data_IF_629003170263
#
_entry.id   IF_629003170263
#
_cell.length_a   1.000
_cell.length_b   1.000
_cell.length_c   1.000
_cell.angle_alpha   90.00
_cell.angle_beta   90.00
_cell.angle_gamma   90.00
#
_symmetry.space_group_name_H-M   'P 1'
#
loop_
_entity.id
_entity.type
_entity.pdbx_description
1 polymer ?
#
# COMPACT_ATOMS: atom_id res chain seq x y z
N UNK A 1 19.90 10.88 -12.45
CA UNK A 1 20.59 10.04 -11.70
C UNK A 1 22.19 9.78 -11.90
N UNK A 2 22.15 9.46 -13.51
CA UNK A 2 23.56 8.79 -14.42
C UNK A 2 23.92 10.20 -14.72
N UNK A 3 23.65 11.33 -14.81
CA UNK A 3 24.78 12.48 -14.48
C UNK A 3 25.38 12.79 -13.03
N UNK A 4 24.35 12.83 -11.99
CA UNK A 4 25.17 12.67 -10.75
C UNK A 4 26.35 11.89 -10.63
N UNK A 5 26.12 10.45 -10.80
CA UNK A 5 27.48 9.57 -10.66
C UNK A 5 28.36 9.61 -11.46
N UNK A 6 28.07 10.32 -12.85
CA UNK A 6 29.60 11.01 -13.64
C UNK A 6 29.90 12.32 -13.25
N UNK A 7 29.28 13.07 -12.33
CA UNK A 7 29.94 14.12 -11.77
C UNK A 7 30.42 13.67 -10.72
N UNK A 8 29.95 12.89 -9.90
CA UNK A 8 30.84 12.31 -8.72
C UNK A 8 32.09 12.05 -9.45
N UNK A 9 32.27 10.87 -10.19
CA UNK A 9 33.15 10.05 -10.38
C UNK A 9 34.20 10.54 -11.09
N UNK A 10 33.82 12.17 -11.64
CA UNK A 10 34.60 12.79 -12.54
C UNK A 10 35.15 13.69 -11.68
N UNK A 11 34.79 14.21 -10.33
CA UNK A 11 35.30 14.61 -9.26
C UNK A 11 36.44 13.64 -8.90
N UNK A 12 36.77 12.82 -8.85
CA UNK A 12 37.35 11.55 -8.75
C UNK A 12 36.97 11.45 -7.05
N UNK A 13 35.68 11.50 -6.53
CA UNK A 13 35.20 11.00 -5.60
C UNK A 13 34.70 9.46 -6.09
N UNK A 14 34.27 8.66 -4.60
CA UNK A 14 33.30 7.45 -5.16
C UNK A 14 31.99 7.58 -4.73
N UNK A 15 31.19 6.86 -5.72
CA UNK A 15 29.76 6.98 -5.71
C UNK A 15 28.97 5.68 -5.48
N UNK A 16 28.22 5.81 -4.49
CA UNK A 16 27.29 4.30 -4.04
C UNK A 16 25.97 5.13 -3.99
N UNK A 17 25.33 3.95 -4.20
CA UNK A 17 23.93 3.91 -4.54
C UNK A 17 23.17 3.13 -5.04
N UNK A 18 21.73 2.95 -4.71
CA UNK A 18 20.40 2.00 -5.31
C UNK A 18 19.75 2.45 -6.88
N UNK A 19 20.73 1.96 -7.43
CA UNK A 19 20.04 1.92 -9.23
C UNK A 19 19.17 0.71 -9.65
N UNK A 20 18.18 1.12 -10.47
CA UNK A 20 17.40 0.34 -11.10
C UNK A 20 17.67 0.18 -12.55
N UNK A 21 17.92 -1.49 -13.08
CA UNK A 21 19.14 -1.79 -14.45
C UNK A 21 18.06 -2.63 -14.84
N UNK A 22 18.58 -2.85 -16.15
CA UNK A 22 17.82 -3.67 -17.28
C UNK A 22 18.36 -5.05 -17.38
N UNK A 23 18.24 -5.89 -17.05
CA UNK A 23 19.04 -7.12 -18.13
C UNK A 23 18.66 -7.65 -19.06
N UNK A 24 19.76 -8.11 -20.22
CA UNK A 24 19.71 -8.65 -21.26
C UNK A 24 18.18 -9.01 -22.03
N UNK A 25 18.00 -9.78 -21.10
CA UNK A 25 16.15 -10.04 -21.28
C UNK A 25 15.14 -8.66 -21.15
N UNK A 26 15.73 -8.11 -20.89
CA UNK A 26 14.59 -6.68 -20.74
C UNK A 26 14.25 -6.66 -19.06
N UNK A 27 14.43 -7.51 -18.57
CA UNK A 27 13.99 -7.68 -16.95
C UNK A 27 14.41 -6.67 -15.97
N UNK A 28 13.82 -6.07 -15.18
CA UNK A 28 14.55 -4.57 -14.66
C UNK A 28 14.54 -5.03 -13.35
N UNK A 29 15.71 -4.89 -12.63
CA UNK A 29 16.36 -4.99 -12.06
C UNK A 29 16.91 -4.30 -10.67
N UNK A 30 17.07 -4.16 -9.54
CA UNK A 30 18.05 -2.80 -8.59
C UNK A 30 19.35 -3.90 -7.81
N UNK A 31 19.66 -2.96 -8.76
CA UNK A 31 21.79 -3.05 -8.31
C UNK A 31 21.64 -2.11 -6.50
N UNK A 32 22.21 -2.33 -5.99
CA UNK A 32 23.37 -1.51 -5.02
C UNK A 32 25.10 -1.60 -5.74
N UNK A 33 25.16 -0.13 -6.32
CA UNK A 33 26.56 -0.09 -6.66
C UNK A 33 27.73 0.70 -5.85
N UNK A 34 28.54 0.53 -5.89
CA UNK A 34 29.91 1.05 -4.97
C UNK A 34 30.83 1.13 -6.82
N UNK A 35 31.15 2.59 -6.76
CA UNK A 35 31.64 2.56 -7.84
C UNK A 35 32.66 3.61 -7.62
N UNK A 36 34.21 3.17 -7.95
CA UNK A 36 35.43 3.82 -7.54
C UNK A 36 36.26 4.41 -8.56
N UNK A 37 36.83 5.76 -8.89
CA UNK A 37 38.00 5.84 -9.52
C UNK A 37 39.31 5.09 -9.48
N UNK A 38 39.65 4.70 -10.00
CA UNK A 38 41.44 3.99 -10.29
C UNK A 38 42.42 5.54 -10.63
N UNK A 39 43.25 6.01 -9.91
CA UNK A 39 44.39 6.67 -9.66
C UNK A 39 45.34 6.86 -10.02
N UNK A 40 46.20 6.73 -10.92
CA UNK A 40 47.42 6.63 -10.83
C UNK A 40 48.90 7.83 -10.21
N UNK A 41 49.46 7.19 -10.33
CA UNK A 41 50.98 8.47 -9.18
C UNK A 41 50.88 9.75 -10.52
N UNK A 42 50.50 9.39 -11.16
CA UNK A 42 50.64 11.39 -11.69
C UNK A 42 49.19 12.14 -11.60
N UNK A 43 47.88 11.61 -10.82
CA UNK A 43 46.68 12.24 -10.45
C UNK A 43 45.56 11.87 -11.59
N UNK A 44 45.87 11.04 -12.62
CA UNK A 44 44.73 11.06 -13.47
C UNK A 44 44.19 9.73 -13.18
N UNK A 45 42.47 9.57 -13.47
CA UNK A 45 41.56 8.46 -13.63
C UNK A 45 42.25 7.76 -14.52
N UNK A 46 42.85 6.44 -14.75
CA UNK A 46 42.31 5.58 -15.35
C UNK A 46 41.70 4.74 -15.82
N UNK A 47 41.03 4.34 -14.44
CA UNK A 47 39.51 3.14 -14.87
C UNK A 47 38.81 3.78 -13.73
N UNK A 48 37.82 3.02 -14.08
CA UNK A 48 36.55 2.72 -12.78
C UNK A 48 36.48 1.34 -12.56
N UNK A 49 36.62 1.78 -11.31
CA UNK A 49 36.02 -0.09 -10.40
C UNK A 49 34.61 -0.07 -10.11
N UNK A 50 33.84 -1.25 -10.55
CA UNK A 50 32.37 -1.43 -9.50
C UNK A 50 32.18 -2.62 -9.20
N UNK A 51 31.71 -2.57 -7.72
CA UNK A 51 31.02 -3.73 -7.13
C UNK A 51 29.57 -3.04 -6.94
N UNK A 52 29.00 -4.22 -7.68
CA UNK A 52 26.86 -3.99 -7.91
C UNK A 52 27.09 -5.66 -7.26
N UNK A 53 25.76 -5.20 -6.14
CA UNK A 53 25.30 -6.19 -6.07
C UNK A 53 23.38 -6.52 -6.57
N UNK A 54 23.13 -7.27 -7.13
CA UNK A 54 22.20 -7.66 -7.30
C UNK A 54 20.71 -7.55 -5.96
N UNK A 55 20.17 -6.61 -5.86
CA UNK A 55 19.01 -5.98 -4.69
C UNK A 55 17.76 -6.60 -4.91
N UNK A 56 17.35 -6.68 -6.08
CA UNK A 56 16.18 -7.12 -6.37
C UNK A 56 15.01 -7.81 -4.94
N UNK A 57 15.74 -9.25 -5.01
CA UNK A 57 15.04 -10.27 -3.86
C UNK A 57 14.54 -9.17 -2.49
N UNK A 58 15.53 -8.36 -2.09
CA UNK A 58 15.36 -7.95 -0.72
C UNK A 58 14.77 -6.46 -0.88
N UNK A 59 14.79 -5.97 -2.15
CA UNK A 59 13.83 -5.07 -2.27
C UNK A 59 11.96 -5.41 -2.47
N UNK A 60 12.02 -7.00 -3.18
CA UNK A 60 10.86 -7.43 -2.96
C UNK A 60 9.98 -7.81 -1.54
N UNK A 61 11.10 -7.98 -0.80
CA UNK A 61 10.83 -8.80 0.49
C UNK A 61 10.59 -7.54 1.61
N UNK A 62 11.33 -6.37 0.82
CA UNK A 62 10.61 -5.21 2.35
C UNK A 62 9.08 -4.69 1.40
N UNK A 63 9.06 -4.74 0.55
CA UNK A 63 7.82 -4.04 0.13
C UNK A 63 6.73 -5.20 0.34
N UNK A 64 7.09 -6.64 0.28
CA UNK A 64 5.93 -7.51 0.79
C UNK A 64 5.80 -7.65 2.35
N UNK A 65 6.64 -6.87 3.10
CA UNK A 65 7.01 -6.57 4.55
C UNK A 65 5.75 -5.23 4.70
N UNK A 66 6.12 -4.19 4.27
CA UNK A 66 5.57 -2.97 4.07
C UNK A 66 4.13 -3.19 3.42
N UNK A 67 3.59 -3.86 2.78
CA UNK A 67 2.03 -4.43 2.43
C UNK A 67 1.91 -5.27 3.30
N UNK A 68 1.81 -6.27 3.81
CA UNK A 68 1.50 -7.14 4.90
C UNK A 68 1.06 -6.30 6.09
N UNK A 69 2.10 -5.21 6.49
CA UNK A 69 1.86 -4.44 7.60
C UNK A 69 1.05 -3.56 7.47
N UNK A 70 0.25 -3.15 6.12
CA UNK A 70 -0.38 -2.11 6.04
C UNK A 70 -1.90 -2.26 5.56
N UNK A 71 -2.27 -3.80 4.86
CA UNK A 71 -3.24 -4.35 4.00
C UNK A 71 -3.38 -5.50 4.79
N UNK A 72 -4.39 -5.56 4.81
CA UNK A 72 -5.31 -7.33 5.24
C UNK A 72 -4.81 -8.63 4.12
N UNK A 73 -4.46 -9.25 4.29
CA UNK A 73 -3.82 -10.98 3.64
C UNK A 73 -4.86 -11.01 2.97
N UNK A 74 -5.92 -11.10 3.20
CA UNK A 74 -7.30 -11.83 2.60
C UNK A 74 -8.24 -10.98 1.72
N UNK A 75 -8.25 -9.69 2.21
CA UNK A 75 -9.40 -9.16 1.04
C UNK A 75 -7.97 -8.19 0.69
N UNK A 76 -7.23 -7.68 0.66
CA UNK A 76 -6.05 -6.55 0.15
C UNK A 76 -6.31 -5.25 0.64
N UNK A 77 -7.68 -5.14 1.48
CA UNK A 77 -7.60 -3.77 1.97
C UNK A 77 -6.57 -3.55 3.47
N UNK A 78 -6.81 -2.10 3.38
CA UNK A 78 -6.02 -1.39 4.02
C UNK A 78 -6.49 -2.08 5.52
N UNK A 79 -5.50 -2.63 6.89
CA UNK A 79 -5.85 -2.90 7.89
C UNK A 79 -6.25 -2.09 8.67
N UNK A 80 -6.20 -2.73 10.21
CA UNK A 80 -6.20 -1.44 11.41
C UNK A 80 -5.22 -0.71 11.39
N UNK A 81 -3.88 -1.12 11.19
CA UNK A 81 -2.70 0.05 10.91
C UNK A 81 -2.99 1.39 10.40
N UNK A 82 -3.44 0.98 8.98
CA UNK A 82 -3.54 1.82 8.09
C UNK A 82 -4.43 2.54 7.97
N UNK A 83 -5.44 2.25 8.74
CA UNK A 83 -7.31 2.69 8.83
C UNK A 83 -6.30 4.03 9.83
N UNK A 84 -5.71 3.78 10.87
CA UNK A 84 -5.57 4.63 12.01
C UNK A 84 -4.42 5.83 12.00
N UNK A 85 -3.80 5.33 10.51
CA UNK A 85 -2.98 6.58 9.71
C UNK A 85 -3.83 7.33 9.11
N UNK A 86 -4.76 6.72 8.16
CA UNK A 86 -5.66 7.70 7.39
C UNK A 86 -6.70 8.55 8.36
N UNK A 87 -7.48 7.76 9.13
CA UNK A 87 -8.42 8.68 10.41
C UNK A 87 -7.56 9.83 10.49
N UNK A 88 -6.48 9.65 10.86
CA UNK A 88 -5.42 11.28 11.65
C UNK A 88 -5.34 11.50 10.73
N UNK A 89 -4.50 11.50 9.11
CA UNK A 89 -4.47 12.51 8.16
C UNK A 89 -5.83 13.20 7.68
N UNK A 90 -7.09 12.28 7.95
CA UNK A 90 -8.39 12.75 7.69
C UNK A 90 -9.05 13.83 8.24
N UNK A 91 -8.76 13.23 9.66
CA UNK A 91 -9.05 14.47 10.51
C UNK A 91 -8.07 15.79 10.78
N UNK A 92 -7.00 15.84 10.33
CA UNK A 92 -6.04 16.61 10.14
C UNK A 92 -6.44 17.96 9.16
N UNK A 93 -6.66 17.02 8.24
CA UNK A 93 -7.54 17.84 6.78
C UNK A 93 -8.95 18.20 7.06
N UNK A 94 -9.63 17.55 7.74
CA UNK A 94 -11.32 18.19 8.24
C UNK A 94 -11.19 19.10 9.00
N UNK A 95 -10.21 19.53 9.82
CA UNK A 95 -10.01 20.68 11.04
C UNK A 95 -9.35 22.17 9.97
N UNK A 96 -8.23 21.76 9.30
CA UNK A 96 -7.98 23.00 8.24
C UNK A 96 -9.50 23.22 7.35
N UNK A 97 -9.73 22.35 6.43
CA UNK A 97 -11.28 22.60 5.65
C UNK A 97 -12.23 22.87 6.11
N UNK A 98 -12.08 22.85 7.60
CA UNK A 98 -13.79 23.16 8.39
C UNK A 98 -14.42 21.94 7.59
N UNK A 99 -14.43 20.66 7.73
CA UNK A 99 -15.27 19.19 6.70
C UNK A 99 -15.69 18.51 7.88
N UNK A 100 -16.11 17.83 7.97
CA UNK A 100 -16.62 16.25 8.93
C UNK A 100 -16.03 15.34 8.69
N UNK A 101 -15.40 14.18 9.09
CA UNK A 101 -15.25 13.12 9.04
C UNK A 101 -15.46 11.94 9.47
N UNK A 102 -16.22 10.86 8.93
CA UNK A 102 -17.50 10.02 10.08
C UNK A 102 -16.54 8.76 9.57
N UNK A 103 -16.86 7.85 10.83
CA UNK A 103 -16.11 6.75 10.69
C UNK A 103 -17.58 5.50 11.01
N UNK A 104 -18.07 4.59 10.10
CA UNK A 104 -19.10 3.54 10.13
C UNK A 104 -18.48 2.43 10.37
N UNK A 105 -18.92 1.45 11.31
CA UNK A 105 -18.11 0.29 11.67
C UNK A 105 -19.40 -0.80 11.24
N UNK A 106 -19.23 -1.54 10.75
CA UNK A 106 -19.94 -2.65 9.78
C UNK A 106 -19.31 -3.81 10.55
N UNK A 107 -20.39 -4.99 10.71
CA UNK A 107 -20.18 -6.10 11.47
C UNK A 107 -21.11 -7.35 10.11
N UNK A 108 -20.58 -8.51 10.09
CA UNK A 108 -20.91 -9.21 9.28
C UNK A 108 -21.92 -10.11 9.91
N UNK A 109 -23.13 -9.96 10.21
CA UNK A 109 -24.18 -10.65 11.18
C UNK A 109 -24.10 -12.12 10.61
N UNK A 110 -24.15 -12.88 11.71
CA UNK A 110 -24.29 -15.09 11.49
C UNK A 110 -23.19 -15.41 10.78
N UNK A 111 -21.96 -14.49 10.89
CA UNK A 111 -20.59 -14.72 9.70
C UNK A 111 -19.57 -16.09 10.76
N UNK A 112 -19.58 -16.01 11.93
CA UNK A 112 -19.88 -17.34 12.54
C UNK A 112 -20.06 -18.45 12.31
N UNK A 113 -21.74 -18.51 11.98
CA UNK A 113 -22.40 -19.31 11.58
C UNK A 113 -22.25 -19.85 10.45
N UNK A 114 -21.67 -19.29 9.53
CA UNK A 114 -21.41 -19.42 8.06
C UNK A 114 -20.43 -20.11 7.87
N UNK A 115 -19.38 -19.81 8.76
CA UNK A 115 -17.52 -20.65 8.72
C UNK A 115 -18.39 -22.17 9.19
N UNK A 116 -18.70 -22.00 10.69
CA UNK A 116 -19.54 -23.38 11.57
C UNK A 116 -20.12 -24.51 10.30
N UNK A 117 -20.72 -23.82 9.50
CA UNK A 117 -21.90 -24.36 8.77
C UNK A 117 -21.17 -25.05 7.37
N UNK A 118 -20.33 -24.21 6.89
CA UNK A 118 -19.79 -24.44 5.47
C UNK A 118 -18.29 -24.36 5.47
N UNK A 119 -17.71 -24.09 5.81
CA UNK A 119 -16.25 -24.26 6.51
C UNK A 119 -15.91 -22.36 5.78
N UNK A 120 -14.60 -22.45 6.89
CA UNK A 120 -14.13 -21.32 6.60
C UNK A 120 -13.29 -20.77 5.05
N UNK A 121 -13.16 -21.83 4.07
CA UNK A 121 -13.04 -21.22 3.09
C UNK A 121 -14.57 -21.22 2.24
N UNK A 122 -15.33 -21.05 2.41
CA UNK A 122 -16.58 -20.36 2.45
C UNK A 122 -17.00 -18.92 2.68
N UNK A 123 -16.12 -18.76 4.20
CA UNK A 123 -16.08 -17.77 4.97
C UNK A 123 -15.49 -16.80 4.41
N UNK A 124 -13.86 -17.10 3.62
CA UNK A 124 -13.15 -16.29 3.61
C UNK A 124 -13.68 -15.64 1.94
N UNK A 125 -14.29 -16.69 0.78
CA UNK A 125 -15.05 -16.30 -0.09
C UNK A 125 -15.75 -15.12 0.30
N UNK A 126 -16.55 -14.99 1.24
CA UNK A 126 -17.63 -14.45 1.75
C UNK A 126 -17.26 -13.00 2.04
N UNK A 127 -16.08 -13.22 2.63
CA UNK A 127 -15.17 -11.95 3.22
C UNK A 127 -14.62 -11.00 1.66
N UNK A 128 -14.13 -11.70 0.98
CA UNK A 128 -13.55 -11.13 -0.58
C UNK A 128 -14.87 -10.47 -0.94
N UNK A 129 -15.79 -10.97 -1.16
CA UNK A 129 -16.89 -10.35 -2.15
C UNK A 129 -17.47 -9.97 -1.61
N UNK A 130 -17.38 -9.66 0.11
CA UNK A 130 -18.27 -8.43 1.04
C UNK A 130 -17.02 -6.86 0.59
N UNK A 131 -16.14 -7.25 0.64
CA UNK A 131 -14.91 -6.35 0.29
C UNK A 131 -14.62 -5.50 -0.90
N UNK A 132 -15.36 -6.64 -1.89
CA UNK A 132 -15.30 -6.00 -3.08
C UNK A 132 -16.58 -5.25 -3.39
N UNK A 133 -17.92 -5.47 -2.73
CA UNK A 133 -19.21 -4.87 -3.48
C UNK A 133 -18.93 -3.35 -2.24
N UNK A 134 -18.04 -3.72 -0.84
CA UNK A 134 -18.34 -2.34 -0.34
C UNK A 134 -17.43 -1.40 -0.59
N UNK A 135 -16.58 -1.88 -1.04
CA UNK A 135 -15.25 -0.94 -2.11
C UNK A 135 -15.72 -0.49 -3.04
N UNK A 136 -17.36 -0.84 -3.87
CA UNK A 136 -17.67 -0.52 -5.32
C UNK A 136 -18.80 0.73 -4.85
N UNK A 137 -18.86 0.69 -3.34
CA UNK A 137 -20.18 1.33 -2.92
C UNK A 137 -19.63 2.61 -2.23
N UNK A 138 -17.87 2.92 -2.16
CA UNK A 138 -17.83 4.02 -1.97
C UNK A 138 -16.92 4.89 -3.06
N UNK A 139 -16.88 6.54 -2.14
CA UNK A 139 -15.94 7.24 -3.31
C UNK A 139 -13.87 6.90 -3.02
N UNK A 140 -13.65 7.39 -3.95
CA UNK A 140 -12.15 7.50 -4.31
C UNK A 140 -11.21 8.19 -2.96
N UNK A 141 -11.79 9.09 -2.38
CA UNK A 141 -11.31 9.80 -1.36
C UNK A 141 -11.45 8.81 -0.29
N UNK A 142 -12.91 8.30 -0.13
CA UNK A 142 -13.10 7.27 1.13
C UNK A 142 -12.22 6.06 1.76
N UNK A 143 -12.13 5.85 2.24
CA UNK A 143 -11.42 4.75 2.93
C UNK A 143 -11.99 3.60 3.75
N UNK A 144 -11.95 2.25 2.72
CA UNK A 144 -12.83 1.07 3.01
C UNK A 144 -11.67 0.68 3.60
N UNK A 145 -11.76 0.02 5.21
CA UNK A 145 -10.85 -1.24 5.89
C UNK A 145 -11.48 -2.20 6.84
N UNK A 146 -10.64 -3.45 6.52
CA UNK A 146 -10.75 -4.67 7.10
C UNK A 146 -9.56 -4.64 8.89
N UNK A 147 -10.76 -4.90 9.74
CA UNK A 147 -10.17 -4.70 11.30
C UNK A 147 -9.76 -5.92 11.76
N UNK A 148 -10.42 -6.96 11.20
CA UNK A 148 -10.35 -8.33 11.18
C UNK A 148 -11.41 -9.33 11.65
N UNK A 149 -11.35 -10.43 11.40
CA UNK A 149 -12.65 -11.30 11.34
C UNK A 149 -13.56 -11.02 10.44
N UNK A 150 -14.71 -10.75 10.69
CA UNK A 150 -16.11 -9.81 10.15
C UNK A 150 -16.50 -8.65 9.90
N UNK A 151 -15.66 -7.72 10.80
CA UNK A 151 -15.38 -6.32 11.27
C UNK A 151 -14.90 -5.36 9.81
N UNK A 152 -15.40 -4.78 9.59
CA UNK A 152 -14.79 -3.82 8.39
C UNK A 152 -15.37 -2.00 9.37
N UNK A 153 -14.60 -0.87 8.69
CA UNK A 153 -14.72 0.62 8.64
C UNK A 153 -14.71 1.18 7.25
N UNK A 154 -15.30 1.89 6.94
CA UNK A 154 -15.46 3.04 6.09
C UNK A 154 -15.07 4.32 6.71
N UNK A 155 -14.31 5.01 6.30
CA UNK A 155 -13.69 6.41 6.72
C UNK A 155 -13.91 7.31 5.85
N UNK A 156 -15.04 8.61 6.02
CA UNK A 156 -15.58 9.06 5.03
C UNK A 156 -15.58 10.18 5.37
N UNK A 157 -14.36 11.22 4.72
CA UNK A 157 -14.13 12.26 4.57
C UNK A 157 -14.90 13.74 3.66
N UNK A 158 -14.45 14.82 3.91
CA UNK A 158 -14.74 15.58 3.07
C UNK A 158 -16.41 15.81 3.26
N UNK A 159 -16.83 15.67 4.35
CA UNK A 159 -18.54 16.13 4.59
C UNK A 159 -18.78 17.38 5.00
N UNK A 160 -19.81 17.52 3.99
CA UNK A 160 -19.81 18.91 4.61
C UNK A 160 -21.37 19.08 5.68
N UNK A 161 -21.95 17.71 5.76
CA UNK A 161 -23.34 17.58 6.61
C UNK A 161 -23.42 16.06 7.11
N UNK A 162 -24.07 15.81 8.45
CA UNK A 162 -23.57 14.24 9.14
C UNK A 162 -24.52 13.50 8.23
N UNK A 163 -25.51 14.25 7.40
CA UNK A 163 -26.63 13.31 6.48
C UNK A 163 -25.59 12.36 5.49
N UNK A 164 -25.02 12.97 4.97
CA UNK A 164 -24.05 12.63 3.87
C UNK A 164 -23.39 11.29 4.35
N UNK A 165 -23.30 11.15 5.88
CA UNK A 165 -22.61 9.88 6.15
C UNK A 165 -23.75 8.57 5.77
N UNK A 166 -24.74 8.86 6.40
CA UNK A 166 -26.48 8.32 6.07
C UNK A 166 -26.10 7.43 4.68
N UNK A 167 -26.59 8.74 3.75
CA UNK A 167 -26.21 7.93 2.42
C UNK A 167 -25.28 6.60 1.94
N UNK A 168 -24.04 6.53 2.45
CA UNK A 168 -22.91 6.23 2.44
C UNK A 168 -23.82 4.93 3.42
N UNK A 169 -24.03 4.86 4.33
CA UNK A 169 -24.31 3.94 5.32
C UNK A 169 -25.88 3.01 4.44
N UNK A 170 -26.74 3.50 4.00
CA UNK A 170 -27.38 3.22 2.83
C UNK A 170 -27.00 2.24 1.70
N UNK A 171 -26.33 3.22 1.22
CA UNK A 171 -25.17 2.15 0.01
C UNK A 171 -24.86 0.70 0.50
N UNK A 172 -24.01 1.11 1.63
CA UNK A 172 -23.40 -0.13 2.11
C UNK A 172 -24.44 -1.43 2.38
N UNK A 173 -25.56 -1.00 2.88
CA UNK A 173 -26.62 -1.77 3.14
C UNK A 173 -27.28 -2.00 1.77
N UNK A 174 -27.65 -1.84 0.93
CA UNK A 174 -28.06 -2.00 -0.44
C UNK A 174 -26.69 -2.81 -0.92
N UNK A 175 -26.01 -2.62 -0.93
CA UNK A 175 -25.00 -3.66 -1.98
C UNK A 175 -24.84 -5.06 -1.09
N UNK A 176 -25.26 -5.21 -0.18
CA UNK A 176 -25.93 -6.48 0.57
C UNK A 176 -27.20 -7.57 0.42
N UNK A 177 -28.25 -6.60 -0.30
CA UNK A 177 -29.56 -7.01 -0.87
C UNK A 177 -29.31 -8.35 -1.44
N UNK A 178 -28.27 -8.45 -2.33
CA UNK A 178 -27.93 -9.18 -3.53
C UNK A 178 -27.51 -10.45 -2.74
N UNK A 179 -27.36 -11.97 -3.02
CA UNK A 179 -27.03 -13.23 -2.77
C UNK A 179 -25.61 -12.92 -3.22
N UNK A 180 -25.13 -13.67 -2.10
CA UNK A 180 -23.04 -14.36 -2.17
C UNK A 180 -23.35 -15.61 -3.28
N UNK A 181 -22.22 -15.55 -4.16
CA UNK A 181 -21.90 -17.01 -4.93
C UNK A 181 -20.89 -17.48 -4.60
#
# INVERSE_FOLDING_TARGET
RYKEIWRTLTAQKTWSGEIQNRKKNGEIYWELAHIAPVINNSGHVTHYVAVKEDITEKKSQEEKILHQAHYDSLTKLPNRFLALDRLAQSLTKASRDKTLVAVLFLDLDGFKRINDSLGHEVGDRLLIQAAERLSASIRAEDTLCRLGGDEFITIIQSLNHASEAQLVAESHLACFRDAFI
#
